data_IF_415871595596
#
_entry.id   IF_415871595596
#
_cell.length_a   1.000
_cell.length_b   1.000
_cell.length_c   1.000
_cell.angle_alpha   90.00
_cell.angle_beta   90.00
_cell.angle_gamma   90.00
#
_symmetry.space_group_name_H-M   'P 1'
#
loop_
_entity.id
_entity.type
_entity.pdbx_description
1 polymer ?
#
# COMPACT_ATOMS: atom_id res chain seq x y z
N UNK A 1 14.77 2.78 25.92
CA UNK A 1 14.34 2.97 24.62
C UNK A 1 12.94 2.28 24.03
N UNK A 2 11.61 3.56 24.37
CA UNK A 2 10.45 2.40 23.52
C UNK A 2 10.39 2.09 22.63
N UNK A 3 9.76 1.50 22.09
CA UNK A 3 9.71 1.06 20.62
C UNK A 3 8.77 2.27 20.01
N UNK A 4 9.01 2.58 19.02
CA UNK A 4 8.66 3.93 17.94
C UNK A 4 7.37 3.50 16.76
N UNK A 5 6.38 4.26 16.99
CA UNK A 5 5.32 3.96 15.74
C UNK A 5 5.82 4.00 14.77
N UNK A 6 5.83 3.34 13.52
CA UNK A 6 6.44 3.12 12.41
C UNK A 6 5.75 4.30 11.66
N UNK A 7 6.28 5.44 10.89
CA UNK A 7 5.24 6.61 10.02
C UNK A 7 5.69 6.41 8.49
N UNK A 8 4.39 5.90 8.15
CA UNK A 8 4.09 5.37 6.66
C UNK A 8 4.02 6.15 5.72
N UNK A 9 4.13 7.57 5.91
CA UNK A 9 3.66 8.86 5.68
C UNK A 9 4.77 8.99 4.47
N UNK A 10 5.83 9.14 4.60
CA UNK A 10 7.02 9.02 3.40
C UNK A 10 6.85 7.85 2.43
N UNK A 11 6.11 6.90 2.63
CA UNK A 11 6.01 5.68 1.59
C UNK A 11 4.85 5.91 0.67
N UNK A 12 3.29 6.77 1.67
CA UNK A 12 2.52 7.39 0.69
C UNK A 12 3.29 8.14 -0.02
N UNK A 13 3.48 9.19 0.12
CA UNK A 13 4.01 10.18 -0.54
C UNK A 13 5.19 9.75 -1.52
N UNK A 14 6.03 8.90 -1.25
CA UNK A 14 6.42 8.37 -2.98
C UNK A 14 5.68 8.04 -3.91
N UNK A 15 4.73 6.97 -3.41
CA UNK A 15 4.17 6.40 -4.09
C UNK A 15 2.82 7.06 -4.90
N UNK A 16 2.41 8.50 -4.39
CA UNK A 16 1.45 9.43 -4.87
C UNK A 16 1.79 9.98 -6.27
N UNK A 17 3.11 10.47 -6.60
CA UNK A 17 3.69 10.61 -7.77
C UNK A 17 3.63 9.45 -9.22
N UNK A 18 4.21 8.29 -9.05
CA UNK A 18 3.94 7.17 -9.43
C UNK A 18 2.33 7.18 -9.80
N UNK A 19 1.41 7.57 -9.19
CA UNK A 19 0.05 7.20 -9.41
C UNK A 19 -0.42 7.84 -10.49
N UNK A 20 -0.19 9.23 -10.18
CA UNK A 20 -0.61 10.40 -10.76
C UNK A 20 0.32 10.23 -11.92
N UNK A 21 1.42 10.02 -12.32
CA UNK A 21 2.20 9.64 -13.96
C UNK A 21 0.94 8.73 -14.63
N UNK A 22 1.02 7.33 -13.72
CA UNK A 22 0.26 6.42 -14.61
C UNK A 22 -1.09 6.54 -14.95
N UNK A 23 -1.97 7.13 -14.16
CA UNK A 23 -3.67 7.70 -14.59
C UNK A 23 -3.33 8.31 -15.46
N UNK A 24 -2.28 9.31 -15.43
CA UNK A 24 -2.63 10.15 -16.40
C UNK A 24 -1.77 9.42 -17.86
N UNK A 25 -0.95 9.17 -17.66
CA UNK A 25 -0.75 8.28 -19.00
C UNK A 25 -1.10 7.58 -19.54
N UNK A 26 -2.29 6.81 -18.78
CA UNK A 26 -3.93 5.97 -19.31
C UNK A 26 -4.08 6.74 -20.19
N UNK A 27 -4.99 8.29 -19.20
CA UNK A 27 -6.18 8.93 -19.59
C UNK A 27 -5.65 9.52 -21.23
N UNK A 28 -4.51 10.40 -21.15
CA UNK A 28 -3.99 10.63 -22.80
C UNK A 28 -3.78 9.40 -24.27
N UNK A 29 -3.51 8.05 -22.98
CA UNK A 29 -3.57 6.95 -24.25
C UNK A 29 -5.01 6.75 -24.39
N UNK A 30 -5.95 7.03 -23.90
CA UNK A 30 -7.33 6.35 -23.96
C UNK A 30 -8.17 7.33 -25.04
N UNK A 31 -7.76 8.92 -24.80
CA UNK A 31 -8.31 10.20 -25.30
C UNK A 31 -7.56 10.36 -26.81
N UNK A 32 -6.35 9.93 -26.94
CA UNK A 32 -5.58 10.07 -28.10
C UNK A 32 -6.65 8.59 -28.81
N UNK A 33 -6.81 7.54 -28.79
CA UNK A 33 -7.55 6.05 -29.37
C UNK A 33 -9.11 6.52 -29.43
N UNK A 34 -9.88 7.35 -28.81
CA UNK A 34 -11.12 7.71 -28.87
C UNK A 34 -11.08 8.33 -29.61
N UNK A 35 -10.44 8.92 -29.75
CA UNK A 35 -10.46 10.52 -31.63
C UNK A 35 -10.18 10.04 -32.39
N UNK A 36 -8.95 9.25 -32.36
CA UNK A 36 -8.71 8.63 -33.86
C UNK A 36 -8.98 7.09 -34.23
N UNK A 37 -9.01 6.10 -33.21
CA UNK A 37 -9.10 4.85 -33.88
C UNK A 37 -9.25 3.59 -33.38
N UNK A 38 -9.84 3.79 -32.18
CA UNK A 38 -10.75 2.91 -30.95
C UNK A 38 -12.65 3.04 -31.75
N UNK A 39 -12.56 4.07 -32.63
CA UNK A 39 -14.47 3.85 -32.97
C UNK A 39 -14.67 2.73 -33.67
N UNK A 40 -13.29 2.74 -34.53
CA UNK A 40 -13.16 1.97 -35.87
C UNK A 40 -13.25 0.24 -35.21
N UNK A 41 -12.85 -0.10 -34.41
CA UNK A 41 -12.80 -1.51 -34.04
C UNK A 41 -13.23 -1.50 -32.30
N UNK A 42 -13.29 -0.80 -31.29
CA UNK A 42 -14.07 -0.84 -30.28
C UNK A 42 -15.68 -1.39 -30.19
N UNK A 43 -15.80 -1.85 -29.57
CA UNK A 43 -17.58 -2.42 -29.06
C UNK A 43 -17.76 -1.01 -28.62
N UNK A 44 -19.38 -0.76 -28.51
CA UNK A 44 -20.33 -0.27 -27.56
C UNK A 44 -19.81 -0.27 -25.99
N UNK A 45 -19.76 -1.66 -25.46
CA UNK A 45 -19.47 -1.34 -24.28
C UNK A 45 -18.15 -1.68 -23.37
N UNK A 46 -17.53 -1.70 -24.65
CA UNK A 46 -15.95 -1.54 -24.32
C UNK A 46 -15.84 0.07 -24.38
N UNK A 47 -15.91 0.88 -25.37
CA UNK A 47 -16.48 2.32 -25.33
C UNK A 47 -16.11 2.85 -24.01
N UNK A 48 -17.96 2.27 -23.98
CA UNK A 48 -18.67 2.88 -22.09
C UNK A 48 -17.58 2.48 -21.33
N UNK A 49 -16.72 1.39 -21.26
CA UNK A 49 -15.80 1.35 -19.93
C UNK A 49 -14.79 2.25 -19.98
N UNK A 50 -13.96 2.80 -21.42
CA UNK A 50 -13.10 3.28 -21.45
C UNK A 50 -13.55 5.10 -20.84
N UNK A 51 -14.59 5.07 -21.44
CA UNK A 51 -15.36 6.63 -20.62
C UNK A 51 -15.66 6.17 -19.39
N UNK A 52 -16.06 5.37 -18.58
CA UNK A 52 -16.13 5.66 -17.09
C UNK A 52 -14.76 5.61 -16.49
N UNK A 53 -13.97 5.30 -17.41
CA UNK A 53 -12.20 5.05 -16.75
C UNK A 53 -11.50 6.65 -17.04
N UNK A 54 -11.70 7.05 -17.87
CA UNK A 54 -11.79 8.44 -18.17
C UNK A 54 -12.75 9.58 -16.92
N UNK A 55 -14.01 9.24 -16.87
CA UNK A 55 -14.62 9.95 -15.98
C UNK A 55 -14.24 9.52 -14.42
N UNK A 56 -13.81 8.86 -13.98
CA UNK A 56 -13.04 8.83 -12.79
C UNK A 56 -11.60 9.20 -12.69
N UNK A 57 -10.66 9.16 -13.89
CA UNK A 57 -9.71 10.10 -14.10
C UNK A 57 -9.72 11.01 -13.70
N UNK A 58 -10.70 11.92 -14.61
CA UNK A 58 -11.05 13.39 -14.58
C UNK A 58 -11.71 13.84 -12.93
N UNK A 59 -12.02 12.74 -12.35
CA UNK A 59 -12.35 13.24 -10.94
C UNK A 59 -11.30 13.85 -9.96
N UNK A 60 -9.96 13.72 -10.69
CA UNK A 60 -8.83 14.28 -9.67
C UNK A 60 -8.31 15.69 -10.25
N UNK A 61 -7.44 16.41 -9.53
CA UNK A 61 -7.01 17.23 -9.66
C UNK A 61 -5.59 17.37 -9.27
N UNK A 62 -4.82 18.55 -9.37
CA UNK A 62 -3.54 18.44 -8.94
C UNK A 62 -3.31 18.70 -7.17
N UNK A 63 -4.25 18.87 -6.90
CA UNK A 63 -4.75 18.89 -4.85
C UNK A 63 -5.30 17.85 -4.56
N UNK A 64 -5.37 17.00 -5.42
CA UNK A 64 -6.55 15.56 -4.64
C UNK A 64 -5.03 14.79 -3.85
N UNK A 65 -5.60 14.25 -2.96
CA UNK A 65 -4.94 13.60 -1.68
C UNK A 65 -4.60 12.33 -2.20
N UNK A 66 -3.64 11.82 -1.24
CA UNK A 66 -2.98 10.24 -1.86
C UNK A 66 -4.13 9.24 -1.35
N UNK A 67 -5.22 9.40 -0.89
CA UNK A 67 -6.48 8.80 -0.46
C UNK A 67 -7.21 8.55 -1.67
N UNK A 68 -7.49 9.80 -2.23
CA UNK A 68 -8.14 9.93 -3.51
C UNK A 68 -7.57 9.73 -4.52
N UNK A 69 -6.52 9.82 -4.98
CA UNK A 69 -5.74 8.67 -6.43
C UNK A 69 -5.62 7.16 -5.55
N UNK A 70 -5.71 6.64 -4.79
CA UNK A 70 -5.47 5.46 -4.47
C UNK A 70 -7.06 4.93 -4.60
N UNK A 71 -8.28 5.39 -4.24
CA UNK A 71 -9.04 5.27 -4.68
C UNK A 71 -9.87 5.20 -6.18
N UNK A 72 -9.33 6.36 -7.10
CA UNK A 72 -9.60 6.42 -7.90
C UNK A 72 -8.86 4.88 -8.80
N UNK A 73 -7.39 4.90 -8.23
CA UNK A 73 -6.91 3.80 -9.01
C UNK A 73 -7.67 2.58 -8.67
N UNK A 74 -7.50 2.18 -7.60
CA UNK A 74 -8.55 0.89 -7.45
C UNK A 74 -9.80 1.01 -8.10
N UNK A 75 -10.93 1.84 -8.67
CA UNK A 75 -12.01 1.80 -9.14
C UNK A 75 -11.46 1.47 -10.76
N UNK A 76 -10.49 1.96 -11.07
CA UNK A 76 -10.02 2.06 -12.42
C UNK A 76 -9.31 0.37 -12.94
N UNK A 77 -8.93 0.07 -12.03
CA UNK A 77 -8.09 -1.54 -11.92
C UNK A 77 -9.13 -2.77 -11.82
N UNK A 78 -10.38 -2.23 -11.11
CA UNK A 78 -11.04 -3.16 -11.32
C UNK A 78 -12.41 -3.00 -12.29
N UNK A 79 -12.31 -1.85 -13.29
CA UNK A 79 -13.23 -1.65 -14.38
C UNK A 79 -12.58 -2.75 -15.36
N UNK A 80 -10.81 -2.45 -15.51
CA UNK A 80 -9.97 -3.15 -16.34
C UNK A 80 -10.49 -4.61 -15.77
N UNK A 81 -10.40 -5.15 -14.94
CA UNK A 81 -10.60 -6.70 -14.52
C UNK A 81 -11.76 -7.47 -14.79
N UNK A 82 -12.84 -6.70 -15.00
CA UNK A 82 -14.09 -6.98 -14.88
C UNK A 82 -14.56 -7.18 -16.52
N UNK A 83 -13.53 -6.08 -17.40
CA UNK A 83 -13.91 -6.16 -18.98
C UNK A 83 -13.24 -6.71 -19.45
N UNK A 84 -12.10 -7.73 -19.25
CA UNK A 84 -10.65 -8.04 -20.42
C UNK A 84 -11.56 -9.35 -21.48
N UNK A 85 -10.50 -8.16 -22.41
CA UNK A 85 -10.38 -9.27 -23.75
C UNK A 85 -11.08 -9.30 -24.98
N UNK A 86 -12.28 -9.16 -24.80
CA UNK A 86 -13.09 -8.84 -25.69
C UNK A 86 -14.00 -7.91 -26.32
N UNK A 87 -13.31 -6.66 -25.85
CA UNK A 87 -14.34 -5.27 -26.23
C UNK A 87 -14.06 -5.36 -27.79
N UNK A 88 -12.88 -5.42 -28.09
CA UNK A 88 -12.70 -4.96 -29.84
C UNK A 88 -13.05 -5.99 -30.83
N UNK A 89 -14.18 -5.89 -31.71
CA UNK A 89 -14.45 -6.60 -32.92
C UNK A 89 -13.53 -7.29 -33.47
N UNK A 90 -13.85 -8.02 -34.50
CA UNK A 90 -13.19 -9.26 -35.21
C UNK A 90 -13.63 -8.13 -36.43
N UNK A 91 -13.47 -7.00 -36.72
CA UNK A 91 -13.70 -6.47 -37.85
C UNK A 91 -12.39 -5.94 -38.71
N UNK A 92 -11.89 -6.93 -38.71
CA UNK A 92 -10.55 -6.60 -40.00
C UNK A 92 -10.64 -7.13 -40.95
N UNK A 93 -11.07 -6.40 -41.69
CA UNK A 93 -11.49 -6.73 -43.68
C UNK A 93 -9.79 -6.13 -43.54
N UNK A 94 -9.31 -5.12 -42.94
CA UNK A 94 -8.01 -4.81 -43.66
C UNK A 94 -6.96 -5.06 -42.84
N UNK A 95 -5.74 -5.62 -43.07
CA UNK A 95 -4.95 -6.08 -42.24
C UNK A 95 -3.95 -4.79 -41.77
N UNK A 96 -3.78 -3.73 -41.87
CA UNK A 96 -3.52 -2.24 -41.49
C UNK A 96 -3.92 -2.11 -39.60
N UNK A 97 -5.87 -2.55 -39.72
CA UNK A 97 -6.70 -2.29 -38.86
C UNK A 97 -6.54 -3.80 -37.69
N UNK A 98 -5.93 -4.54 -38.22
CA UNK A 98 -5.41 -5.18 -37.26
C UNK A 98 -4.28 -5.11 -36.73
N UNK A 99 -3.18 -5.01 -37.22
CA UNK A 99 -1.83 -4.16 -36.90
C UNK A 99 -2.20 -3.29 -35.67
N UNK A 100 -3.01 -2.22 -36.04
CA UNK A 100 -3.20 -1.58 -35.17
C UNK A 100 -4.13 -1.84 -33.63
N UNK A 101 -4.90 -2.92 -34.08
CA UNK A 101 -6.16 -3.21 -32.91
C UNK A 101 -4.56 -3.65 -32.06
N UNK A 102 -3.53 -4.91 -32.66
CA UNK A 102 -2.41 -5.85 -31.94
C UNK A 102 -2.13 -4.35 -31.34
N UNK A 103 -1.77 -3.68 -31.63
CA UNK A 103 -0.40 -2.34 -30.89
C UNK A 103 -1.16 -1.62 -29.75
N UNK A 104 -2.22 -1.55 -29.96
CA UNK A 104 -3.42 -1.13 -29.22
C UNK A 104 -3.81 -1.87 -27.72
N UNK A 105 -4.01 -3.06 -28.19
CA UNK A 105 -4.45 -4.39 -27.35
C UNK A 105 -3.00 -4.07 -26.24
N UNK A 106 -2.10 -4.87 -26.77
CA UNK A 106 -0.14 -4.18 -26.04
C UNK A 106 -0.12 -3.11 -25.51
N UNK A 107 -0.19 -2.01 -25.75
CA UNK A 107 0.29 -1.25 -25.36
C UNK A 107 -1.09 -1.14 -23.99
N UNK A 108 -2.08 -0.73 -24.51
CA UNK A 108 -2.96 -0.93 -23.23
C UNK A 108 -2.87 -2.02 -22.24
N UNK A 109 -2.74 -3.50 -22.39
CA UNK A 109 -2.22 -4.22 -21.72
C UNK A 109 -0.60 -3.71 -20.88
N UNK A 110 0.22 -3.33 -21.19
CA UNK A 110 1.48 -3.01 -20.32
C UNK A 110 1.03 -1.62 -19.86
N UNK A 111 -0.18 -0.82 -20.07
CA UNK A 111 -0.40 0.27 -19.00
C UNK A 111 -1.06 0.04 -18.01
N UNK A 112 -2.12 -0.80 -18.29
CA UNK A 112 -2.66 -1.91 -17.24
C UNK A 112 -2.04 -2.65 -16.05
N UNK A 113 -1.06 -3.18 -16.56
CA UNK A 113 0.02 -3.94 -15.78
C UNK A 113 0.71 -3.51 -14.61
N UNK A 114 0.91 -1.82 -15.09
CA UNK A 114 1.43 -1.20 -14.13
C UNK A 114 0.92 -0.39 -13.35
N UNK A 115 -0.48 0.06 -13.78
CA UNK A 115 -1.43 0.45 -12.25
C UNK A 115 -2.18 -0.92 -11.33
N UNK A 116 -2.06 -2.13 -12.25
CA UNK A 116 -2.11 -3.66 -11.38
C UNK A 116 -1.07 -3.48 -9.94
N UNK A 117 0.36 -3.26 -10.57
CA UNK A 117 1.23 -3.67 -9.98
C UNK A 117 1.59 -2.35 -8.80
N UNK A 118 1.03 -1.37 -8.93
CA UNK A 118 0.62 -0.28 -7.91
C UNK A 118 -0.10 -0.07 -7.15
N UNK A 119 -1.58 -0.80 -7.45
CA UNK A 119 -2.44 -1.07 -6.20
C UNK A 119 -2.32 -2.22 -5.90
N UNK A 120 -1.28 -3.47 -6.20
CA UNK A 120 -1.02 -4.58 -5.20
C UNK A 120 0.44 -3.81 -4.49
N UNK A 121 1.15 -2.90 -4.67
CA UNK A 121 1.91 -1.83 -3.50
C UNK A 121 1.59 -1.28 -2.59
N UNK A 122 0.10 -1.03 -2.73
CA UNK A 122 -0.74 -0.08 -1.84
C UNK A 122 -1.14 -0.82 -1.15
N UNK A 123 -2.16 -1.86 -1.38
CA UNK A 123 -2.61 -3.53 -0.97
C UNK A 123 -1.85 -3.46 -0.02
N UNK A 124 -0.56 -3.79 0.29
CA UNK A 124 0.48 -4.28 0.56
C UNK A 124 1.17 -3.64 1.87
N UNK A 125 0.92 -2.40 1.23
CA UNK A 125 1.42 -0.88 2.53
C UNK A 125 0.13 -1.06 3.24
N UNK A 126 -1.09 -1.08 2.94
CA UNK A 126 -2.47 -0.37 4.22
C UNK A 126 -2.41 -2.14 4.98
N UNK A 127 -1.81 -3.53 4.41
CA UNK A 127 -1.90 -4.32 5.27
C UNK A 127 -0.77 -4.27 6.02
N UNK A 128 0.27 -3.45 5.63
CA UNK A 128 1.96 -3.37 6.56
C UNK A 128 1.31 -2.23 7.72
N UNK A 129 0.55 -1.12 7.39
CA UNK A 129 0.21 -0.45 8.15
C UNK A 129 -0.69 -0.89 9.64
N UNK A 130 -2.04 -1.67 8.83
CA UNK A 130 -2.58 -2.45 9.90
C UNK A 130 -1.95 -3.27 10.86
N UNK A 131 -1.35 -4.20 10.16
CA UNK A 131 -0.32 -5.26 11.00
C UNK A 131 0.84 -4.21 12.09
N UNK A 132 1.18 -3.33 11.36
CA UNK A 132 2.38 -2.64 12.74
C UNK A 132 1.40 -2.25 13.75
N UNK A 133 -0.21 -1.49 13.71
CA UNK A 133 -0.92 -0.62 14.37
C UNK A 133 -1.25 -2.08 15.75
N UNK A 134 -1.69 -3.43 15.03
CA UNK A 134 -1.74 -4.20 16.09
C UNK A 134 -0.89 -4.99 16.73
N UNK A 135 0.52 -4.98 15.90
CA UNK A 135 1.76 -5.43 17.25
C UNK A 135 2.18 -4.35 17.59
N UNK A 136 1.76 -2.89 17.38
CA UNK A 136 2.66 -2.18 18.17
C UNK A 136 1.53 -2.23 19.38
N UNK A 137 0.13 -2.16 19.72
CA UNK A 137 -0.90 -2.08 20.89
C UNK A 137 -0.27 -3.54 21.77
N UNK A 138 -0.24 -4.69 20.63
CA UNK A 138 0.43 -5.94 21.58
C UNK A 138 1.75 -6.09 22.45
N UNK A 139 2.70 -5.18 21.57
CA UNK A 139 3.94 -5.01 22.40
C UNK A 139 4.04 -4.26 23.44
N UNK A 140 2.97 -3.16 23.49
CA UNK A 140 2.83 -2.17 24.36
C UNK A 140 1.93 -2.50 25.35
N UNK A 141 0.91 -3.24 25.38
CA UNK A 141 0.57 -4.61 26.44
C UNK A 141 1.41 -5.36 27.04
N UNK A 142 2.09 -5.99 26.20
CA UNK A 142 3.23 -7.10 26.76
C UNK A 142 3.99 -6.36 27.47
N UNK A 143 4.97 -5.02 27.45
CA UNK A 143 5.65 -4.30 27.56
C UNK A 143 4.94 -3.65 29.36
N UNK A 144 4.04 -3.19 29.62
CA UNK A 144 2.93 -3.02 30.49
C UNK A 144 3.48 -4.30 31.62
N UNK A 145 2.27 -5.43 31.17
CA UNK A 145 2.66 -6.84 31.76
C UNK A 145 3.94 -7.42 32.07
N UNK A 146 4.93 -6.88 31.34
CA UNK A 146 6.43 -7.27 32.07
C UNK A 146 6.67 -6.78 33.11
N UNK A 147 6.28 -5.46 32.77
CA UNK A 147 7.06 -4.62 34.17
C UNK A 147 6.09 -4.72 35.22
N UNK A 148 5.43 -5.24 35.42
CA UNK A 148 4.32 -5.37 36.46
C UNK A 148 4.56 -6.91 37.01
N UNK A 149 4.77 -8.23 36.41
CA UNK A 149 5.28 -9.05 36.74
C UNK A 149 6.69 -9.23 37.33
N UNK A 150 7.86 -8.38 36.68
CA UNK A 150 8.85 -8.59 36.98
C UNK A 150 8.58 -7.90 38.86
N UNK A 151 8.03 -7.03 38.72
CA UNK A 151 7.94 -5.79 40.14
C UNK A 151 7.10 -6.74 41.03
N UNK A 152 6.10 -7.34 41.14
CA UNK A 152 5.24 -8.41 41.44
C UNK A 152 6.64 -9.75 41.97
N UNK A 153 7.06 -10.58 40.81
CA UNK A 153 8.24 -11.37 41.13
C UNK A 153 9.45 -11.23 41.99
N UNK A 154 9.71 -9.79 42.21
CA UNK A 154 10.75 -9.01 42.91
C UNK A 154 10.23 -8.73 44.25
N UNK A 155 8.92 -8.52 44.56
CA UNK A 155 8.36 -8.32 45.52
C UNK A 155 8.45 -9.51 46.80
N UNK A 156 7.97 -10.51 45.61
CA UNK A 156 7.65 -11.85 45.91
C UNK A 156 8.74 -12.74 46.93
N UNK A 157 9.97 -12.40 46.06
CA UNK A 157 11.18 -12.70 46.06
C UNK A 157 11.98 -12.49 47.54
N UNK A 158 11.48 -11.23 47.76
CA UNK A 158 11.75 -10.04 49.18
C UNK A 158 11.07 -10.66 50.11
N UNK A 159 9.58 -11.36 49.86
CA UNK A 159 8.78 -11.43 50.78
C UNK A 159 9.16 -13.02 51.75
N UNK A 160 9.94 -13.92 50.42
CA UNK A 160 9.78 -15.51 50.77
C UNK A 160 11.15 -15.36 51.21
N UNK A 161 12.59 -14.44 50.89
CA UNK A 161 13.66 -14.04 50.87
C UNK A 161 14.22 -15.41 49.78
N UNK A 162 13.76 -15.66 49.24
CA UNK A 162 13.96 -16.42 48.30
C UNK A 162 15.33 -15.56 47.13
N UNK A 163 16.36 -15.39 47.42
CA UNK A 163 17.36 -15.12 46.19
C UNK A 163 17.92 -15.93 45.43
N UNK A 164 17.71 -15.87 44.16
CA UNK A 164 19.01 -16.20 43.29
C UNK A 164 19.96 -15.60 43.11
N UNK A 165 21.39 -16.49 42.35
CA UNK A 165 23.01 -15.98 42.33
C UNK A 165 22.61 -14.54 41.04
N UNK A 166 21.96 -14.57 40.68
CA UNK A 166 21.08 -13.63 39.12
C UNK A 166 20.76 -12.50 40.32
N UNK A 167 20.47 -12.31 41.11
CA UNK A 167 19.67 -11.50 42.08
C UNK A 167 20.80 -10.38 42.78
N UNK A 168 21.62 -11.23 43.21
CA UNK A 168 23.10 -11.22 43.94
C UNK A 168 23.76 -10.06 43.48
N UNK A 169 23.87 -10.50 41.86
CA UNK A 169 24.74 -9.89 40.85
C UNK A 169 24.01 -8.44 40.29
N UNK A 170 22.71 -8.43 40.23
CA UNK A 170 22.00 -7.17 40.16
C UNK A 170 21.98 -6.37 41.47
N UNK A 171 22.12 -6.64 42.70
CA UNK A 171 21.71 -5.97 44.01
C UNK A 171 23.49 -5.05 43.81
N UNK A 172 24.06 -6.21 43.38
CA UNK A 172 25.40 -5.91 43.48
C UNK A 172 25.69 -4.50 42.98
N UNK A 173 25.30 -4.46 41.73
CA UNK A 173 25.17 -3.37 40.59
C UNK A 173 24.90 -2.33 40.88
N UNK A 174 23.47 -2.69 41.14
CA UNK A 174 22.56 -1.44 41.56
C UNK A 174 23.35 -0.35 43.18
N UNK A 175 23.79 -1.33 43.74
CA UNK A 175 24.57 -0.69 44.79
C UNK A 175 25.86 -0.35 44.60
N UNK A 176 26.54 -0.28 43.78
CA UNK A 176 27.92 0.28 42.71
C UNK A 176 27.08 1.80 41.96
N UNK A 177 26.18 1.33 41.53
CA UNK A 177 25.68 2.56 40.36
C UNK A 177 24.87 3.46 40.95
N UNK A 178 24.68 3.34 42.82
CA UNK A 178 23.55 4.10 43.38
C UNK A 178 24.58 5.16 44.76
N UNK A 179 25.79 3.99 44.81
CA UNK A 179 26.65 4.59 46.13
C UNK A 179 27.92 4.37 45.83
N UNK A 180 28.71 5.44 45.02
CA UNK A 180 29.89 5.59 44.19
C UNK A 180 31.15 5.51 45.37
N UNK A 181 30.57 5.23 46.52
CA UNK A 181 31.20 5.87 48.08
C UNK A 181 31.96 4.47 48.19
N UNK A 182 31.07 3.22 47.79
CA UNK A 182 31.39 1.71 47.89
C UNK A 182 32.07 1.01 46.92
N UNK A 183 32.52 1.91 45.97
CA UNK A 183 33.19 1.23 44.76
C UNK A 183 35.15 1.53 45.32
#
# INVERSE_FOLDING_TARGET
NGFEKADFTVAKEKLADPIKEKLWDLESFFRYHLDNDAKEFGKAAYLESVQQVLDEISSLTHESTFEQYQEVLERVVNISKAKNGKALTNASRKAELQDLKEAYNQERKSKFEKLIALNDQITLLKFQENYHQESWDLAKTFQVFMRDFVYAYRQRKREENAFEFADISHYTIEILENFPQVR
#
